data_IF_967326281972
#
_entry.id   IF_967326281972
#
_cell.length_a   1.000
_cell.length_b   1.000
_cell.length_c   1.000
_cell.angle_alpha   90.00
_cell.angle_beta   90.00
_cell.angle_gamma   90.00
#
_symmetry.space_group_name_H-M   'P 1'
#
loop_
_entity.id
_entity.type
_entity.pdbx_description
1 polymer ?
#
# COMPACT_ATOMS: atom_id res chain seq x y z
N UNK A 1 32.28 44.01 -95.26
CA UNK A 1 30.90 44.53 -94.83
C UNK A 1 29.78 44.01 -94.93
N UNK A 2 29.09 43.38 -95.90
CA UNK A 2 28.01 42.42 -95.58
C UNK A 2 27.91 41.55 -95.04
N UNK A 3 29.00 40.36 -95.35
CA UNK A 3 29.29 38.94 -94.44
C UNK A 3 29.64 38.92 -93.29
N UNK A 4 30.29 40.36 -92.85
CA UNK A 4 30.50 40.85 -91.36
C UNK A 4 29.32 41.20 -90.65
N UNK A 5 28.35 41.61 -91.29
CA UNK A 5 26.58 42.05 -91.08
C UNK A 5 25.85 40.41 -90.51
N UNK A 6 26.20 39.84 -90.90
CA UNK A 6 25.79 38.39 -90.81
C UNK A 6 26.05 37.74 -90.29
N UNK A 7 27.11 37.43 -90.12
CA UNK A 7 28.13 36.79 -88.78
C UNK A 7 27.74 37.38 -87.58
N UNK A 8 27.48 38.42 -87.47
CA UNK A 8 26.57 39.32 -86.20
C UNK A 8 26.09 39.02 -86.10
N UNK A 9 24.76 39.05 -87.23
CA UNK A 9 23.41 38.90 -86.28
C UNK A 9 22.98 37.21 -86.24
N UNK A 10 24.05 36.58 -86.90
CA UNK A 10 24.08 34.88 -86.45
C UNK A 10 24.68 34.93 -85.20
N UNK A 11 25.80 35.66 -84.88
CA UNK A 11 25.76 35.60 -83.28
C UNK A 11 25.15 35.91 -81.95
N UNK A 12 24.40 36.78 -82.41
CA UNK A 12 23.34 37.84 -81.47
C UNK A 12 22.44 36.50 -80.99
N UNK A 13 21.87 35.80 -82.59
CA UNK A 13 20.77 35.06 -82.31
C UNK A 13 21.35 33.95 -81.33
N UNK A 14 22.59 33.32 -81.98
CA UNK A 14 23.52 31.92 -80.95
C UNK A 14 22.79 32.35 -79.49
N UNK A 15 23.32 33.48 -79.35
CA UNK A 15 23.63 34.09 -77.79
C UNK A 15 22.14 34.22 -77.25
N UNK A 16 21.15 34.21 -77.95
CA UNK A 16 19.96 34.61 -77.40
C UNK A 16 18.98 33.09 -77.27
N UNK A 17 19.34 32.36 -78.44
CA UNK A 17 19.13 30.62 -78.29
C UNK A 17 20.11 29.88 -77.02
N UNK A 18 21.00 30.20 -77.21
CA UNK A 18 21.84 29.20 -75.64
C UNK A 18 21.33 30.16 -74.11
N UNK A 19 21.03 31.65 -74.15
CA UNK A 19 20.16 32.32 -73.42
C UNK A 19 18.69 31.60 -72.74
N UNK A 20 18.24 31.51 -73.57
CA UNK A 20 16.74 30.59 -73.80
C UNK A 20 16.62 29.27 -73.05
N UNK A 21 17.92 28.68 -73.67
CA UNK A 21 18.36 27.21 -73.61
C UNK A 21 18.13 26.89 -71.78
N UNK A 22 19.38 27.80 -71.56
CA UNK A 22 20.12 27.75 -70.39
C UNK A 22 18.67 28.51 -69.49
N UNK A 23 18.01 29.67 -69.30
CA UNK A 23 16.80 29.77 -68.80
C UNK A 23 16.02 28.74 -68.35
N UNK A 24 15.78 27.49 -69.91
CA UNK A 24 14.53 26.64 -69.40
C UNK A 24 15.16 25.29 -68.44
N UNK A 25 16.52 25.36 -68.72
CA UNK A 25 17.19 23.95 -67.91
C UNK A 25 17.37 24.80 -66.47
N UNK A 26 17.79 25.80 -66.23
CA UNK A 26 17.47 26.77 -64.56
C UNK A 26 15.78 26.34 -64.17
N UNK A 27 15.17 26.48 -65.12
CA UNK A 27 13.63 26.43 -64.83
C UNK A 27 13.03 24.67 -64.54
N UNK A 28 13.72 24.09 -64.88
CA UNK A 28 13.38 22.76 -65.07
C UNK A 28 14.38 21.99 -63.58
N UNK A 29 15.38 22.66 -63.43
CA UNK A 29 16.32 22.34 -62.21
C UNK A 29 15.30 22.13 -60.99
N UNK A 30 14.90 23.86 -61.11
CA UNK A 30 13.81 24.40 -59.70
C UNK A 30 12.91 23.77 -59.35
N UNK A 31 12.00 23.28 -60.48
CA UNK A 31 10.92 22.40 -60.63
C UNK A 31 11.47 21.11 -59.80
N UNK A 32 12.39 20.16 -60.55
CA UNK A 32 12.74 18.90 -60.10
C UNK A 32 13.20 19.10 -58.37
N UNK A 33 13.56 19.82 -58.03
CA UNK A 33 14.17 20.20 -56.57
C UNK A 33 13.17 20.26 -55.65
N UNK A 34 12.10 21.29 -56.16
CA UNK A 34 10.66 21.37 -55.41
C UNK A 34 9.95 19.79 -55.36
N UNK A 35 10.03 19.48 -56.40
CA UNK A 35 9.23 18.17 -56.47
C UNK A 35 9.80 17.45 -55.61
N UNK A 36 11.00 17.50 -55.23
CA UNK A 36 12.00 16.33 -54.27
C UNK A 36 11.39 16.95 -52.72
N UNK A 37 11.84 18.18 -52.66
CA UNK A 37 11.14 18.47 -51.77
C UNK A 37 9.83 18.52 -50.72
N UNK A 38 9.15 18.27 -51.99
CA UNK A 38 7.70 18.22 -51.54
C UNK A 38 7.42 16.49 -51.32
N UNK A 39 7.96 15.34 -52.03
CA UNK A 39 8.50 14.05 -51.77
C UNK A 39 8.56 14.12 -50.62
N UNK A 40 9.82 14.78 -49.86
CA UNK A 40 10.09 14.03 -48.64
C UNK A 40 9.23 14.96 -47.55
N UNK A 41 8.74 15.72 -47.84
CA UNK A 41 7.62 16.08 -46.86
C UNK A 41 6.45 15.50 -46.77
N UNK A 42 6.34 14.19 -47.63
CA UNK A 42 5.14 13.51 -47.91
C UNK A 42 5.46 12.38 -46.96
N UNK A 43 6.68 11.89 -47.07
CA UNK A 43 7.46 10.97 -47.07
C UNK A 43 7.52 11.07 -45.32
N UNK A 44 7.94 12.30 -44.53
CA UNK A 44 7.98 12.34 -42.91
C UNK A 44 6.77 12.70 -42.39
N UNK A 45 5.78 13.05 -43.28
CA UNK A 45 4.95 13.72 -42.76
C UNK A 45 3.78 12.20 -42.69
N UNK A 46 3.44 11.21 -43.21
CA UNK A 46 2.60 10.15 -43.02
C UNK A 46 1.65 10.25 -43.36
N UNK A 47 0.84 11.34 -44.58
CA UNK A 47 0.48 11.57 -45.09
C UNK A 47 0.27 10.79 -46.50
N UNK A 48 -0.20 9.14 -46.70
CA UNK A 48 0.13 7.95 -47.56
C UNK A 48 -1.09 8.99 -48.60
N UNK A 49 -1.98 9.60 -48.63
CA UNK A 49 -3.25 9.85 -49.48
C UNK A 49 -2.76 11.09 -50.63
N UNK A 50 -1.60 11.91 -50.42
CA UNK A 50 -1.31 12.94 -51.67
C UNK A 50 -0.20 12.44 -52.74
N UNK A 51 -0.47 11.66 -53.75
CA UNK A 51 -0.03 11.52 -54.78
C UNK A 51 0.39 13.04 -55.54
N UNK A 52 1.67 13.90 -55.28
CA UNK A 52 2.08 15.15 -56.08
C UNK A 52 1.72 15.15 -57.95
N UNK A 53 1.07 15.57 -58.80
CA UNK A 53 1.14 14.87 -59.95
C UNK A 53 1.26 16.34 -60.28
N UNK A 54 2.30 16.25 -61.31
CA UNK A 54 2.96 17.51 -62.68
C UNK A 54 1.17 18.40 -63.25
N UNK A 55 1.08 19.28 -62.56
CA UNK A 55 0.07 20.29 -63.14
C UNK A 55 0.22 20.05 -64.93
N UNK A 56 -1.00 19.85 -66.00
CA UNK A 56 -0.50 20.78 -67.14
C UNK A 56 -0.92 21.77 -67.19
N UNK A 57 0.36 22.40 -68.28
CA UNK A 57 0.45 24.22 -68.83
C UNK A 57 1.62 24.22 -68.81
N UNK A 58 2.09 25.66 -69.07
CA UNK A 58 3.62 25.91 -68.90
C UNK A 58 4.41 25.64 -67.55
N UNK A 59 5.84 25.98 -67.82
CA UNK A 59 6.59 25.57 -67.07
C UNK A 59 6.32 26.51 -65.78
N UNK A 60 6.21 28.21 -66.00
CA UNK A 60 6.14 28.97 -65.12
C UNK A 60 4.88 28.75 -64.34
N UNK A 61 3.94 28.49 -65.20
CA UNK A 61 2.28 27.82 -64.40
C UNK A 61 2.82 26.79 -63.34
N UNK A 62 3.68 25.28 -63.85
CA UNK A 62 3.62 24.94 -63.05
C UNK A 62 5.02 25.25 -61.91
N UNK A 63 5.66 25.95 -61.59
CA UNK A 63 6.49 26.71 -60.75
C UNK A 63 6.11 27.25 -59.65
N UNK A 64 4.51 27.95 -60.23
CA UNK A 64 3.78 28.72 -59.21
C UNK A 64 2.77 27.53 -58.40
N UNK A 65 2.04 26.79 -59.18
CA UNK A 65 1.50 25.43 -58.54
C UNK A 65 2.21 24.94 -57.39
N UNK A 66 3.56 24.27 -57.65
CA UNK A 66 4.80 23.63 -57.05
C UNK A 66 4.50 24.80 -55.28
N UNK A 67 5.12 25.91 -55.72
CA UNK A 67 5.48 27.08 -54.87
C UNK A 67 4.47 27.19 -53.82
N UNK A 68 3.33 26.96 -54.47
CA UNK A 68 1.83 27.48 -53.32
C UNK A 68 1.96 26.44 -52.51
N UNK A 69 1.92 25.14 -52.93
CA UNK A 69 2.05 23.82 -52.18
C UNK A 69 3.50 23.48 -51.28
N UNK A 70 4.02 24.18 -51.34
CA UNK A 70 5.21 24.24 -50.72
C UNK A 70 5.21 25.16 -49.62
N UNK A 71 4.48 26.16 -49.62
CA UNK A 71 4.05 27.07 -48.79
C UNK A 71 2.95 26.49 -47.68
N UNK A 72 2.22 25.72 -48.15
CA UNK A 72 1.08 25.15 -47.36
C UNK A 72 1.95 23.98 -46.79
N UNK A 73 2.45 22.87 -47.17
CA UNK A 73 2.72 22.15 -46.23
C UNK A 73 4.09 22.37 -45.15
N UNK A 74 4.96 23.56 -45.76
CA UNK A 74 5.82 23.77 -44.66
C UNK A 74 4.98 24.87 -43.58
N UNK A 75 4.00 25.41 -43.93
CA UNK A 75 2.62 26.10 -42.39
C UNK A 75 2.32 25.32 -41.93
N UNK A 76 1.80 23.67 -42.17
CA UNK A 76 1.42 22.71 -41.56
C UNK A 76 2.73 21.97 -41.17
N UNK A 77 3.67 22.30 -40.82
CA UNK A 77 4.85 21.19 -40.12
C UNK A 77 5.17 22.63 -39.39
N UNK A 78 5.33 24.08 -39.61
CA UNK A 78 5.57 24.41 -38.41
C UNK A 78 4.25 24.68 -37.47
N UNK A 79 2.70 24.52 -37.90
CA UNK A 79 1.80 23.99 -37.09
C UNK A 79 2.16 22.87 -36.17
N UNK A 80 2.66 21.86 -36.33
CA UNK A 80 2.65 20.51 -36.11
C UNK A 80 4.07 20.55 -34.84
N UNK A 81 5.08 21.32 -35.09
CA UNK A 81 6.57 21.69 -34.18
C UNK A 81 5.53 22.31 -33.05
N UNK A 82 4.52 23.19 -33.05
CA UNK A 82 3.95 24.74 -32.09
C UNK A 82 2.97 23.48 -31.07
N UNK A 83 2.29 22.41 -32.20
CA UNK A 83 1.41 21.62 -31.11
C UNK A 83 2.02 20.54 -30.05
N UNK A 84 3.24 19.83 -30.71
CA UNK A 84 4.25 19.21 -30.52
C UNK A 84 4.85 19.86 -29.27
N UNK A 85 5.38 20.84 -29.36
CA UNK A 85 5.95 21.57 -27.69
C UNK A 85 5.04 22.00 -27.27
N UNK A 86 4.04 22.53 -27.49
CA UNK A 86 2.83 22.94 -26.57
C UNK A 86 2.15 21.48 -26.04
N UNK A 87 2.28 20.30 -26.33
CA UNK A 87 1.90 18.90 -25.79
C UNK A 87 3.23 18.82 -24.69
N UNK A 88 4.06 18.59 -25.59
CA UNK A 88 5.63 18.55 -24.63
C UNK A 88 5.75 19.21 -22.97
N UNK A 89 5.46 20.38 -23.18
CA UNK A 89 5.36 21.17 -21.88
C UNK A 89 4.11 21.05 -20.84
N UNK A 90 2.84 20.81 -21.86
CA UNK A 90 2.22 20.30 -20.67
C UNK A 90 2.42 18.87 -20.18
N UNK A 91 3.34 17.90 -20.66
CA UNK A 91 3.69 16.72 -20.18
C UNK A 91 4.81 16.79 -18.98
N UNK A 92 5.97 17.99 -19.30
CA UNK A 92 6.43 18.54 -18.15
C UNK A 92 5.45 18.80 -17.13
N UNK A 93 4.88 19.83 -17.41
CA UNK A 93 3.76 20.33 -16.31
C UNK A 93 3.03 19.27 -14.99
N UNK A 94 2.72 18.25 -16.05
CA UNK A 94 2.00 17.31 -15.33
C UNK A 94 2.98 15.90 -14.53
N UNK A 95 4.03 16.24 -15.26
CA UNK A 95 5.17 15.48 -14.39
C UNK A 95 5.52 15.90 -13.12
N UNK A 96 6.03 17.37 -13.54
CA UNK A 96 5.79 17.99 -12.39
C UNK A 96 5.04 18.28 -11.33
N UNK A 97 3.38 18.62 -12.18
CA UNK A 97 2.42 18.18 -10.63
C UNK A 97 2.45 17.25 -9.91
N UNK A 98 2.84 16.02 -10.61
CA UNK A 98 2.34 14.29 -9.98
C UNK A 98 4.20 14.48 -8.97
N UNK A 99 5.16 15.33 -8.92
CA UNK A 99 6.07 15.29 -8.49
C UNK A 99 6.06 16.49 -7.66
N UNK A 100 5.35 17.55 -7.95
CA UNK A 100 5.01 18.34 -6.72
C UNK A 100 6.02 19.54 -6.77
N UNK A 101 6.52 20.31 -7.78
CA UNK A 101 7.62 21.44 -8.11
C UNK A 101 6.88 22.50 -8.97
N UNK A 102 5.89 22.85 -8.05
CA UNK A 102 5.12 24.39 -8.23
C UNK A 102 4.64 25.15 -9.06
N UNK A 103 2.94 25.33 -9.23
CA UNK A 103 2.74 26.70 -8.84
C UNK A 103 1.23 26.95 -8.78
N UNK A 104 0.67 27.82 -7.94
CA UNK A 104 0.87 28.70 -7.35
C UNK A 104 -0.83 29.07 -6.20
N UNK A 105 -1.63 28.23 -6.98
CA UNK A 105 -2.96 28.79 -5.76
C UNK A 105 -3.86 27.36 -5.73
N UNK A 106 -3.75 26.41 -6.52
CA UNK A 106 -4.57 25.07 -6.52
C UNK A 106 -3.71 23.77 -5.45
N UNK A 107 -2.73 24.13 -5.77
CA UNK A 107 -1.59 23.30 -5.37
C UNK A 107 -1.75 23.22 -3.87
N UNK A 108 -1.98 24.40 -3.13
CA UNK A 108 -1.30 24.56 -1.20
C UNK A 108 -2.64 24.10 -1.29
N UNK A 109 -3.72 24.35 -1.54
CA UNK A 109 -4.89 23.34 -0.61
C UNK A 109 -5.31 22.26 -0.66
N UNK A 110 -4.60 21.31 -2.08
CA UNK A 110 -4.28 20.09 -2.56
C UNK A 110 -2.95 19.65 -1.08
N UNK A 111 -2.23 20.14 -0.86
CA UNK A 111 -1.02 20.56 -0.10
C UNK A 111 -1.45 20.09 1.17
N UNK A 112 -1.98 21.26 1.53
CA UNK A 112 -3.00 21.20 2.50
C UNK A 112 -3.86 20.40 2.98
N UNK A 113 -4.86 19.73 2.01
CA UNK A 113 -5.59 18.61 2.49
C UNK A 113 -4.48 16.91 2.49
N UNK A 114 -3.30 16.79 1.83
CA UNK A 114 -3.06 16.11 1.87
C UNK A 114 -2.00 15.73 3.59
N UNK A 115 -1.38 16.76 3.77
CA UNK A 115 -1.23 17.09 5.02
C UNK A 115 -2.22 17.27 6.21
N UNK A 116 -3.01 17.07 5.93
CA UNK A 116 -4.20 16.97 6.76
C UNK A 116 -4.43 15.39 7.07
N UNK A 117 -4.63 14.77 5.93
CA UNK A 117 -4.44 13.60 6.02
C UNK A 117 -3.73 12.21 6.79
N UNK A 118 -2.52 13.11 6.72
CA UNK A 118 -0.91 12.61 7.12
C UNK A 118 -1.12 12.69 8.32
N UNK A 119 -1.17 14.19 9.02
CA UNK A 119 -1.35 14.13 10.20
C UNK A 119 -2.63 13.24 11.06
N UNK A 120 -3.63 13.50 10.23
CA UNK A 120 -4.83 12.11 10.88
C UNK A 120 -4.15 10.58 11.18
N UNK A 121 -3.67 10.57 10.02
CA UNK A 121 -2.97 9.31 10.05
C UNK A 121 -2.11 9.14 11.00
N UNK A 122 -1.42 9.59 11.68
CA UNK A 122 -0.30 10.29 12.54
C UNK A 122 -0.59 10.09 14.29
N UNK A 123 -1.69 10.86 13.81
CA UNK A 123 -2.90 10.55 14.94
C UNK A 123 -3.27 9.52 15.62
N UNK A 124 -3.80 8.70 14.28
CA UNK A 124 -4.42 7.44 14.82
C UNK A 124 -3.52 6.85 15.46
N UNK A 125 -2.60 6.55 14.75
CA UNK A 125 -1.30 5.39 15.14
C UNK A 125 -1.19 5.95 16.70
N UNK A 126 -1.03 7.05 16.94
CA UNK A 126 -1.27 7.70 18.23
C UNK A 126 -1.94 7.25 19.43
N UNK A 127 -3.38 7.32 18.72
CA UNK A 127 -4.44 7.12 19.73
C UNK A 127 -4.09 4.99 19.58
N UNK A 128 -4.26 4.01 18.67
CA UNK A 128 -3.49 3.24 18.83
C UNK A 128 -2.44 2.99 19.78
N UNK A 129 -1.37 3.49 19.83
CA UNK A 129 -0.44 3.38 21.26
C UNK A 129 -0.65 3.53 22.40
N UNK A 130 -1.56 4.77 22.71
CA UNK A 130 -2.48 4.91 23.91
C UNK A 130 -3.00 3.23 24.27
N UNK A 131 -3.39 2.99 23.38
CA UNK A 131 -4.51 1.89 23.71
C UNK A 131 -3.67 0.69 23.91
N UNK A 132 -2.87 0.36 23.01
CA UNK A 132 -2.08 -0.93 23.09
C UNK A 132 -0.64 -0.76 23.75
N UNK A 133 -0.44 0.26 23.86
CA UNK A 133 0.94 0.71 24.59
C UNK A 133 2.36 0.12 24.02
N UNK A 134 2.38 0.31 22.48
CA UNK A 134 3.70 0.23 21.81
C UNK A 134 4.06 0.83 21.59
N UNK A 135 5.61 1.32 20.53
CA UNK A 135 6.57 2.01 20.22
C UNK A 135 5.81 3.23 19.04
N UNK A 136 5.12 4.12 19.49
CA UNK A 136 4.54 5.43 18.35
C UNK A 136 5.94 5.72 17.41
N UNK A 137 7.13 6.20 17.86
CA UNK A 137 7.86 6.56 17.35
C UNK A 137 8.42 5.24 16.29
N UNK A 138 8.99 4.33 16.68
CA UNK A 138 9.13 3.12 16.07
C UNK A 138 8.36 2.89 14.51
N UNK A 139 6.94 3.18 15.18
CA UNK A 139 5.99 2.76 13.93
C UNK A 139 6.06 3.92 12.91
N UNK A 140 5.97 5.24 13.26
CA UNK A 140 6.32 6.28 12.86
C UNK A 140 7.36 6.56 11.50
N UNK A 141 8.39 6.42 12.66
CA UNK A 141 9.74 6.18 11.85
C UNK A 141 9.99 5.01 10.59
N UNK A 142 9.58 4.24 10.71
CA UNK A 142 9.12 3.08 9.70
C UNK A 142 8.65 3.88 8.86
N UNK A 143 7.28 4.15 8.73
CA UNK A 143 6.52 5.10 7.73
C UNK A 143 7.78 5.58 7.19
N UNK A 144 8.00 6.84 7.61
CA UNK A 144 9.42 7.74 7.19
C UNK A 144 9.92 8.51 8.37
N UNK A 145 10.94 8.79 8.32
CA UNK A 145 11.94 9.79 9.53
C UNK A 145 11.18 11.36 9.73
N UNK A 146 10.96 11.78 8.55
CA UNK A 146 10.47 13.33 8.60
C UNK A 146 9.34 13.19 9.62
N UNK A 147 8.73 11.81 9.78
CA UNK A 147 7.23 12.25 10.54
C UNK A 147 7.29 12.25 11.96
N UNK A 148 8.50 11.73 12.73
CA UNK A 148 8.63 11.96 14.23
C UNK A 148 9.24 12.86 14.89
N UNK A 149 10.01 13.65 14.17
CA UNK A 149 10.86 14.45 14.84
C UNK A 149 10.65 16.21 13.76
N UNK A 150 9.97 17.01 14.27
CA UNK A 150 9.97 18.57 14.00
C UNK A 150 11.31 19.51 14.32
N UNK A 151 12.69 18.86 14.74
CA UNK A 151 13.31 19.95 15.14
C UNK A 151 14.50 19.49 14.01
N UNK A 152 14.64 18.68 13.15
CA UNK A 152 14.91 18.55 11.77
C UNK A 152 14.59 19.05 10.96
N UNK A 153 14.38 20.31 10.48
CA UNK A 153 14.27 21.35 9.71
C UNK A 153 13.54 21.12 7.81
N UNK A 154 13.27 19.41 8.02
CA UNK A 154 12.67 18.95 7.04
C UNK A 154 10.96 18.88 6.75
N UNK A 155 10.48 19.14 6.04
CA UNK A 155 8.72 19.13 5.65
C UNK A 155 8.23 17.82 6.42
N UNK A 156 7.30 17.45 6.55
CA UNK A 156 6.84 16.07 6.74
C UNK A 156 6.54 15.62 5.41
N UNK A 157 7.21 14.44 5.14
CA UNK A 157 6.83 13.78 4.02
C UNK A 157 4.96 13.34 3.45
N UNK A 158 4.67 14.23 2.30
CA UNK A 158 3.14 14.11 2.50
C UNK A 158 2.92 13.04 0.38
N UNK A 159 4.42 12.17 0.76
CA UNK A 159 3.93 11.39 -0.59
C UNK A 159 3.28 10.16 -0.65
N UNK A 160 2.52 9.91 -2.02
CA UNK A 160 1.99 8.77 -2.29
C UNK A 160 2.62 7.37 -1.19
N UNK A 161 3.65 6.83 -1.08
CA UNK A 161 4.60 6.31 -0.20
C UNK A 161 4.13 6.44 0.73
N UNK A 162 4.43 7.52 1.34
CA UNK A 162 4.56 7.35 3.00
C UNK A 162 3.12 7.43 3.25
N UNK A 163 1.63 7.91 2.67
CA UNK A 163 0.23 7.60 2.75
C UNK A 163 0.00 6.14 2.67
N UNK A 164 0.81 5.67 1.98
CA UNK A 164 0.90 4.35 1.91
C UNK A 164 1.35 3.50 2.80
N UNK A 165 2.05 3.31 3.25
CA UNK A 165 2.99 2.69 4.56
C UNK A 165 2.26 3.23 6.08
N UNK A 166 1.47 4.80 6.00
CA UNK A 166 0.88 4.84 7.14
C UNK A 166 -0.62 4.26 7.19
N UNK A 167 -1.10 3.97 6.34
CA UNK A 167 -2.49 3.42 5.74
C UNK A 167 -2.35 1.61 6.01
N UNK A 168 -0.86 1.02 5.67
CA UNK A 168 -1.06 -0.30 5.97
C UNK A 168 -0.52 -0.19 7.14
N UNK A 169 0.50 0.11 8.08
CA UNK A 169 0.49 0.75 9.63
C UNK A 169 -0.86 0.73 10.19
N UNK A 170 -1.83 1.63 9.44
CA UNK A 170 -2.80 1.61 10.81
C UNK A 170 -3.86 0.32 10.89
N UNK A 171 -3.74 -0.44 9.11
CA UNK A 171 -4.06 -1.13 8.97
C UNK A 171 -4.01 -2.60 9.48
N UNK A 172 -2.83 -3.08 10.02
CA UNK A 172 -2.19 -3.85 10.87
C UNK A 172 -2.50 -3.80 12.19
N UNK A 173 -1.93 -2.30 12.95
CA UNK A 173 -2.56 -1.89 13.84
C UNK A 173 -4.09 -2.64 14.71
N UNK A 174 -5.11 -2.04 13.59
CA UNK A 174 -6.53 -2.11 14.05
C UNK A 174 -6.99 -3.58 13.92
N UNK A 175 -6.10 -4.49 13.26
CA UNK A 175 -6.11 -5.97 12.92
C UNK A 175 -5.50 -6.52 14.42
N UNK A 176 -4.56 -5.99 15.22
CA UNK A 176 -4.02 -6.73 16.18
C UNK A 176 -4.74 -6.10 17.34
N UNK A 177 -5.09 -5.14 17.44
CA UNK A 177 -6.35 -4.34 18.31
C UNK A 177 -7.30 -5.60 18.83
N UNK A 178 -7.85 -5.97 17.62
CA UNK A 178 -9.48 -6.73 17.49
C UNK A 178 -8.30 -8.30 18.44
N UNK A 179 -7.02 -8.64 17.66
CA UNK A 179 -6.97 -9.61 17.90
C UNK A 179 -6.73 -9.52 19.91
N UNK A 180 -6.11 -8.89 20.33
CA UNK A 180 -5.07 -8.77 21.46
C UNK A 180 -6.52 -8.46 22.74
N UNK A 181 -7.40 -7.67 21.94
CA UNK A 181 -8.95 -7.83 22.90
C UNK A 181 -9.81 -9.03 22.66
N UNK A 182 -10.06 -10.19 21.83
CA UNK A 182 -10.45 -11.00 21.70
C UNK A 182 -9.62 -12.45 22.22
N UNK A 183 -8.82 -12.25 22.99
CA UNK A 183 -7.77 -13.04 23.21
C UNK A 183 -7.90 -12.38 24.95
N UNK A 184 -8.13 -11.28 25.09
CA UNK A 184 -8.35 -10.63 26.70
C UNK A 184 -9.75 -11.02 26.93
N UNK A 185 -10.65 -10.72 25.67
CA UNK A 185 -12.08 -11.66 25.99
C UNK A 185 -12.50 -12.75 26.41
N UNK A 186 -11.38 -13.56 26.11
CA UNK A 186 -11.64 -15.07 26.08
C UNK A 186 -10.97 -15.82 27.15
N UNK A 187 -9.35 -14.83 27.86
CA UNK A 187 -9.18 -15.39 29.25
C UNK A 187 -9.62 -14.44 30.23
N UNK A 188 -10.40 -13.80 29.92
CA UNK A 188 -11.25 -13.42 31.10
C UNK A 188 -12.46 -13.90 31.19
N UNK A 189 -13.17 -14.69 30.45
CA UNK A 189 -14.36 -16.03 30.79
C UNK A 189 -14.04 -17.38 31.10
N UNK A 190 -12.45 -17.93 30.84
CA UNK A 190 -11.81 -18.44 31.44
C UNK A 190 -11.92 -18.47 33.23
N UNK A 191 -11.30 -16.83 33.49
CA UNK A 191 -10.96 -16.81 34.48
C UNK A 191 -12.00 -16.79 35.54
N UNK A 192 -13.31 -16.07 34.60
CA UNK A 192 -14.40 -16.52 35.56
C UNK A 192 -14.99 -17.85 35.65
N UNK A 193 -14.97 -18.29 35.17
CA UNK A 193 -15.43 -19.90 35.09
C UNK A 193 -14.25 -20.74 36.04
N UNK A 194 -12.75 -20.08 36.18
CA UNK A 194 -12.37 -20.69 36.88
C UNK A 194 -12.45 -20.09 38.87
N UNK A 195 -12.38 -18.64 38.84
CA UNK A 195 -13.35 -18.15 40.39
C UNK A 195 -14.51 -19.03 40.37
N UNK A 196 -15.83 -19.06 39.78
CA UNK A 196 -16.51 -19.93 40.19
C UNK A 196 -16.60 -21.25 40.57
N UNK A 197 -15.43 -21.65 39.79
CA UNK A 197 -15.43 -23.00 40.35
C UNK A 197 -14.15 -23.23 41.58
N UNK A 198 -13.40 -22.22 41.55
CA UNK A 198 -12.63 -22.40 42.74
C UNK A 198 -13.13 -21.62 44.17
N UNK A 199 -14.45 -21.17 44.47
CA UNK A 199 -14.78 -19.95 45.14
C UNK A 199 -14.29 -19.28 45.46
N UNK A 200 -13.60 -18.52 44.79
CA UNK A 200 -12.62 -17.11 44.83
C UNK A 200 -13.24 -16.16 45.44
N UNK A 201 -12.33 -15.09 46.56
CA UNK A 201 -13.15 -14.41 46.74
C UNK A 201 -13.19 -13.06 46.32
N UNK A 202 -13.96 -11.98 46.74
CA UNK A 202 -14.19 -10.42 46.04
C UNK A 202 -12.81 -9.92 45.93
N UNK A 203 -11.95 -10.25 46.85
CA UNK A 203 -10.80 -9.37 47.17
C UNK A 203 -9.78 -9.67 46.02
N UNK A 204 -9.77 -11.11 45.30
CA UNK A 204 -9.24 -11.78 44.57
C UNK A 204 -9.31 -11.76 42.74
N UNK A 205 -10.74 -11.44 43.04
CA UNK A 205 -11.77 -10.69 41.55
C UNK A 205 -11.23 -9.58 41.11
N UNK A 206 -11.31 -8.26 42.36
CA UNK A 206 -11.24 -7.26 42.43
C UNK A 206 -9.96 -6.74 41.27
N UNK A 207 -8.75 -7.63 41.83
CA UNK A 207 -7.49 -7.24 40.95
C UNK A 207 -7.68 -7.23 39.80
N UNK A 208 -8.03 -7.86 38.71
CA UNK A 208 -8.76 -7.89 37.56
C UNK A 208 -10.06 -6.90 37.24
N UNK A 209 -10.54 -6.51 37.66
CA UNK A 209 -11.50 -5.15 37.35
C UNK A 209 -11.57 -4.64 36.34
N UNK A 210 -10.80 -4.39 36.38
CA UNK A 210 -10.06 -3.29 34.94
C UNK A 210 -10.21 -4.36 33.55
N UNK A 211 -9.96 -5.64 33.87
CA UNK A 211 -9.71 -6.49 32.75
C UNK A 211 -11.70 -7.04 32.39
N UNK A 212 -12.42 -7.46 33.57
CA UNK A 212 -13.22 -7.89 33.47
C UNK A 212 -14.33 -7.01 32.89
N UNK A 213 -14.39 -5.27 32.69
CA UNK A 213 -15.18 -4.45 32.58
C UNK A 213 -15.19 -4.63 30.70
N UNK A 214 -13.78 -5.14 30.16
CA UNK A 214 -13.83 -5.50 28.68
C UNK A 214 -14.42 -6.52 28.30
N UNK A 215 -15.04 -7.13 28.66
CA UNK A 215 -15.77 -8.87 28.54
C UNK A 215 -16.67 -7.85 27.41
N UNK A 216 -17.82 -6.94 27.80
CA UNK A 216 -18.90 -6.37 27.25
C UNK A 216 -18.15 -5.13 26.37
N UNK A 217 -16.90 -4.72 25.98
CA UNK A 217 -16.46 -3.67 25.10
C UNK A 217 -16.77 -3.96 23.81
N UNK A 218 -16.87 -3.07 22.80
CA UNK A 218 -17.03 -3.05 21.78
C UNK A 218 -15.50 -2.41 20.95
N UNK A 219 -15.14 -3.30 19.91
CA UNK A 219 -13.50 -2.51 19.45
C UNK A 219 -13.77 -1.58 19.34
N UNK A 220 -15.00 -0.54 18.65
CA UNK A 220 -14.41 1.37 18.73
C UNK A 220 -14.58 1.86 20.08
N UNK A 221 -15.34 1.22 21.25
CA UNK A 221 -15.51 1.82 22.66
C UNK A 221 -14.21 1.62 23.64
N UNK A 222 -13.01 1.11 23.24
CA UNK A 222 -12.03 0.48 24.17
C UNK A 222 -11.16 1.89 24.89
N UNK A 223 -11.73 2.29 25.64
CA UNK A 223 -11.51 3.64 25.74
C UNK A 223 -9.81 3.81 26.68
N UNK A 224 -9.84 2.70 27.73
CA UNK A 224 -8.84 2.50 28.56
C UNK A 224 -7.41 2.86 28.04
N UNK A 225 -6.39 3.63 28.31
CA UNK A 225 -4.79 3.69 27.73
C UNK A 225 -4.25 2.46 28.36
N UNK A 226 -3.42 1.94 27.88
CA UNK A 226 -2.70 0.66 28.00
C UNK A 226 -3.84 -0.42 28.72
N UNK A 227 -5.00 -0.68 28.46
CA UNK A 227 -6.20 -1.19 28.63
C UNK A 227 -5.82 -3.42 27.61
N UNK A 228 -5.19 -3.07 26.86
CA UNK A 228 -4.52 -4.08 25.44
C UNK A 228 -3.18 -3.90 25.38
N UNK A 229 -2.22 -3.42 26.53
CA UNK A 229 -0.91 -3.65 26.48
C UNK A 229 -0.51 -5.25 26.54
N UNK A 230 0.81 -5.64 26.50
CA UNK A 230 0.96 -6.94 26.10
C UNK A 230 1.26 -7.48 28.00
N UNK A 231 2.28 -6.92 28.40
CA UNK A 231 1.97 -7.13 29.39
C UNK A 231 0.45 -7.37 30.93
N UNK A 232 -0.19 -6.30 30.49
CA UNK A 232 -1.57 -6.72 30.84
C UNK A 232 -2.37 -8.39 30.34
N UNK A 233 -1.97 -8.58 29.12
CA UNK A 233 -2.09 -9.59 28.80
C UNK A 233 -1.96 -10.95 29.31
N UNK A 234 -0.01 -11.00 28.90
CA UNK A 234 0.71 -11.60 29.87
C UNK A 234 -0.30 -11.64 31.63
N UNK A 235 0.01 -10.95 32.46
CA UNK A 235 -0.57 -10.72 33.61
C UNK A 235 -1.92 -11.63 33.95
N UNK A 236 -2.71 -11.85 32.68
CA UNK A 236 -3.85 -12.32 32.70
C UNK A 236 -4.08 -14.02 32.47
N UNK A 237 -2.56 -14.07 31.22
CA UNK A 237 -2.37 -15.53 31.38
C UNK A 237 -1.67 -16.25 32.54
N UNK A 238 -1.03 -15.49 32.94
CA UNK A 238 -0.17 -15.96 34.03
C UNK A 238 -1.28 -16.14 35.53
N UNK A 239 -2.04 -15.45 35.63
CA UNK A 239 -3.54 -15.60 36.44
C UNK A 239 -4.08 -16.52 35.96
N UNK A 240 -4.23 -16.66 34.69
CA UNK A 240 -5.11 -18.07 34.55
C UNK A 240 -4.55 -19.60 34.49
N UNK A 241 -3.32 -19.41 34.59
CA UNK A 241 -2.52 -20.62 34.48
C UNK A 241 -1.89 -20.79 35.87
N UNK A 242 -1.85 -20.07 36.86
CA UNK A 242 -1.62 -19.37 38.65
C UNK A 242 -2.88 -21.12 38.99
N UNK A 243 -4.23 -20.61 38.20
CA UNK A 243 -5.68 -20.78 38.97
C UNK A 243 -6.02 -22.38 38.49
N UNK A 244 -5.06 -22.72 37.21
CA UNK A 244 -5.52 -24.22 37.13
C UNK A 244 -4.61 -25.45 37.73
N UNK A 245 -3.20 -24.72 37.80
CA UNK A 245 -2.32 -25.21 38.99
C UNK A 245 -3.42 -25.44 40.38
N UNK A 246 -3.69 -24.08 40.70
CA UNK A 246 -4.52 -24.34 42.09
C UNK A 246 -5.82 -25.35 41.83
N UNK A 247 -6.48 -25.34 40.95
CA UNK A 247 -7.31 -26.69 41.05
C UNK A 247 -7.17 -27.67 40.99
N UNK A 248 -6.18 -27.81 40.23
CA UNK A 248 -5.52 -29.68 40.24
C UNK A 248 -5.23 -29.67 41.76
N UNK A 249 -4.23 -28.98 42.32
CA UNK A 249 -4.44 -29.03 43.77
C UNK A 249 -5.14 -29.27 44.53
N UNK A 250 -6.56 -28.43 44.48
CA UNK A 250 -7.25 -28.80 45.48
C UNK A 250 -8.03 -30.25 45.02
N UNK A 251 -8.08 -30.50 43.52
CA UNK A 251 -8.53 -31.18 42.96
C UNK A 251 -7.78 -33.06 43.84
N UNK A 252 -6.56 -33.07 43.66
CA UNK A 252 -5.57 -33.76 44.64
C UNK A 252 -6.18 -34.06 45.95
N UNK A 253 -6.41 -33.24 46.86
CA UNK A 253 -6.58 -32.87 47.75
C UNK A 253 -8.10 -33.81 48.06
N UNK A 254 -8.75 -33.61 47.20
CA UNK A 254 -9.99 -34.20 47.31
C UNK A 254 -10.25 -35.46 47.17
N UNK A 255 -9.68 -36.06 46.09
CA UNK A 255 -9.38 -37.13 46.19
C UNK A 255 -8.34 -38.07 46.87
N UNK A 256 -7.04 -37.31 47.52
CA UNK A 256 -6.92 -38.33 48.43
C UNK A 256 -7.63 -38.33 49.59
N UNK A 257 -8.35 -37.20 50.19
CA UNK A 257 -9.24 -37.01 51.30
C UNK A 257 -10.47 -38.52 50.75
N UNK A 258 -10.94 -38.16 49.55
CA UNK A 258 -11.89 -39.44 49.76
C UNK A 258 -11.33 -41.00 49.17
N UNK A 259 -10.04 -41.00 48.81
CA UNK A 259 -9.39 -42.46 49.02
C UNK A 259 -9.07 -43.04 50.18
N UNK A 260 -8.43 -41.90 51.51
CA UNK A 260 -8.47 -42.44 52.93
C UNK A 260 -10.00 -42.64 53.02
N UNK A 261 -10.89 -41.77 53.13
CA UNK A 261 -12.14 -42.36 53.87
C UNK A 261 -12.76 -44.13 53.27
N UNK A 262 -12.58 -44.08 51.76
CA UNK A 262 -12.44 -45.39 51.94
C UNK A 262 -12.07 -46.43 51.93
N UNK A 263 -10.26 -46.54 52.15
CA UNK A 263 -9.31 -47.07 53.10
C UNK A 263 -10.19 -47.35 54.74
N UNK A 264 -10.03 -46.03 54.89
CA UNK A 264 -10.74 -46.42 56.34
C UNK A 264 -12.39 -47.32 56.64
N UNK A 265 -13.39 -47.39 55.57
CA UNK A 265 -14.37 -47.99 55.37
C UNK A 265 -13.85 -49.40 55.18
N UNK A 266 -12.94 -50.13 54.47
CA UNK A 266 -12.42 -51.25 53.82
C UNK A 266 -11.62 -51.61 54.84
N UNK A 267 -10.92 -51.22 55.80
CA UNK A 267 -10.42 -51.57 57.21
C UNK A 267 -11.30 -51.83 58.14
N UNK A 268 -12.40 -51.33 58.19
CA UNK A 268 -13.42 -51.39 59.08
C UNK A 268 -14.50 -53.14 58.66
N UNK A 269 -14.44 -53.10 57.99
CA UNK A 269 -14.55 -54.60 57.20
C UNK A 269 -13.45 -55.53 57.13
N UNK A 270 -12.41 -55.30 57.49
CA UNK A 270 -11.05 -56.16 57.69
C UNK A 270 -10.89 -56.93 56.08
N UNK A 271 -10.68 -55.85 55.32
CA UNK A 271 -10.25 -55.69 53.71
C UNK A 271 -9.12 -55.29 53.86
N UNK A 272 -7.77 -55.54 53.08
CA UNK A 272 -6.73 -54.50 53.31
C UNK A 272 -6.65 -54.43 51.25
N UNK A 273 -6.48 -53.37 51.33
CA UNK A 273 -6.32 -52.90 50.04
C UNK A 273 -5.15 -51.69 49.71
N UNK A 274 -3.94 -52.38 48.88
CA UNK A 274 -3.21 -51.00 48.21
C UNK A 274 -4.18 -50.18 46.82
N UNK A 275 -3.52 -49.12 46.99
CA UNK A 275 -4.47 -48.18 46.80
C UNK A 275 -3.60 -47.15 45.94
N UNK A 276 -2.30 -47.32 46.17
CA UNK A 276 -1.12 -46.39 46.12
C UNK A 276 -0.79 -46.44 44.35
N UNK A 277 -1.33 -47.70 43.44
CA UNK A 277 -1.08 -47.39 41.75
C UNK A 277 -2.40 -46.70 41.45
N UNK A 278 -3.55 -46.86 42.21
CA UNK A 278 -4.73 -46.43 41.77
C UNK A 278 -4.58 -44.42 42.14
N UNK A 279 -3.64 -44.27 42.81
CA UNK A 279 -3.48 -43.30 43.39
C UNK A 279 -2.95 -41.93 42.69
N UNK A 280 -1.28 -42.66 42.30
CA UNK A 280 -0.87 -42.11 40.97
C UNK A 280 -1.34 -41.79 39.84
N UNK A 281 -2.22 -42.97 39.22
CA UNK A 281 -2.95 -43.21 38.27
C UNK A 281 -3.97 -41.73 38.00
N UNK A 282 -4.67 -41.50 38.91
CA UNK A 282 -6.08 -40.59 38.99
C UNK A 282 -4.54 -38.80 39.28
N UNK A 283 -3.55 -38.66 40.10
CA UNK A 283 -2.99 -38.08 39.83
C UNK A 283 -2.22 -37.49 38.60
N UNK A 284 -2.15 -38.20 37.72
CA UNK A 284 -1.43 -38.02 36.38
C UNK A 284 -2.66 -37.54 35.50
N UNK A 285 -3.81 -38.55 35.64
CA UNK A 285 -5.01 -37.78 35.13
C UNK A 285 -5.52 -36.39 35.05
N UNK A 286 -4.96 -36.06 36.43
CA UNK A 286 -5.67 -34.97 37.19
C UNK A 286 -4.79 -33.50 36.95
N UNK A 287 -3.10 -33.79 36.25
CA UNK A 287 -2.00 -33.69 35.79
C UNK A 287 -2.41 -33.26 34.18
N UNK A 288 -2.69 -34.13 33.81
CA UNK A 288 -2.94 -33.91 31.57
C UNK A 288 -4.34 -32.77 31.52
N UNK A 289 -4.80 -32.71 32.90
CA UNK A 289 -6.55 -31.87 32.48
C UNK A 289 -7.11 -33.06 31.50
N UNK A 290 -6.90 -34.19 31.39
CA UNK A 290 -7.97 -35.07 30.74
C UNK A 290 -8.71 -35.75 32.02
N UNK A 291 -10.49 -35.17 32.06
CA UNK A 291 -11.23 -35.50 32.75
C UNK A 291 -11.88 -36.41 32.13
N UNK A 292 -11.74 -37.44 31.53
CA UNK A 292 -12.36 -38.63 30.74
C UNK A 292 -13.32 -39.23 32.18
N UNK A 293 -14.76 -38.53 32.50
CA UNK A 293 -15.19 -39.31 33.69
C UNK A 293 -15.37 -41.01 34.06
N UNK A 294 -15.30 -41.57 32.66
CA UNK A 294 -15.06 -42.92 32.44
C UNK A 294 -13.78 -43.47 32.95
N UNK A 295 -12.39 -42.96 32.71
CA UNK A 295 -11.70 -43.33 33.20
C UNK A 295 -11.10 -42.87 34.72
N UNK A 296 -11.86 -41.92 35.19
CA UNK A 296 -11.74 -41.45 36.39
C UNK A 296 -12.27 -42.02 37.33
N UNK A 297 -13.27 -42.71 36.68
CA UNK A 297 -14.63 -43.59 37.68
C UNK A 297 -13.83 -45.16 37.37
N UNK A 298 -13.29 -45.79 36.79
CA UNK A 298 -12.84 -47.07 36.87
C UNK A 298 -11.29 -46.93 37.24
N UNK A 299 -10.56 -46.45 37.58
CA UNK A 299 -9.35 -46.15 38.43
C UNK A 299 -9.85 -46.21 39.53
N UNK A 300 -11.41 -45.11 40.17
CA UNK A 300 -11.71 -44.53 41.39
C UNK A 300 -12.37 -46.26 41.66
N UNK A 301 -13.00 -47.17 40.90
CA UNK A 301 -13.44 -47.96 40.95
C UNK A 301 -12.24 -49.47 41.12
N UNK A 302 -11.30 -49.20 40.61
CA UNK A 302 -10.22 -50.11 40.95
C UNK A 302 -9.33 -50.95 42.14
N UNK A 303 -10.16 -50.44 43.42
CA UNK A 303 -10.37 -51.05 44.17
C UNK A 303 -11.40 -52.53 44.12
#
# INVERSE_FOLDING_TARGET
MFLELEQECLDIYCRKVEKTRKYKADLLQSLAEAEAEIANFISASGEQHTSFSRGKGTLKQQISAIKFILEDLRSKKEQRIKEFSETQFQIVRICAEIAGNEQSIKSADLQILRLQKVNHHINTIHELSLVMSFDFFETVNDAHPSLSDPTIGQSKSISNYTLARLTGAIRSLKQEKQQRLQKLQDLTSTLMILWNLLEASVDEQQKFAHVTSLISSSIDEVPVQGGLALDVIEQVELEVERLNILKASKMKELVFKRQNELEEVYRGVHMDIDSDVAREILIGLIESGFYHVLEFTKSYCMV
#
